data_IF_981222770682
#
_entry.id   IF_981222770682
#
_cell.length_a   1.000
_cell.length_b   1.000
_cell.length_c   1.000
_cell.angle_alpha   90.00
_cell.angle_beta   90.00
_cell.angle_gamma   90.00
#
_symmetry.space_group_name_H-M   'P 1'
#
loop_
_entity.id
_entity.type
_entity.pdbx_description
1 polymer ?
#
# COMPACT_ATOMS: atom_id res chain seq x y z
N UNK A 1 34.48 64.63 4.03
CA UNK A 1 33.39 64.28 5.08
C UNK A 1 33.21 62.92 5.80
N UNK A 2 33.15 63.59 7.00
CA UNK A 2 33.68 62.31 8.39
C UNK A 2 32.93 60.81 8.54
N UNK A 3 33.70 60.34 8.96
CA UNK A 3 33.59 58.90 9.84
C UNK A 3 33.11 59.73 11.28
N UNK A 4 32.47 58.60 12.39
CA UNK A 4 32.72 57.68 13.35
C UNK A 4 31.55 57.96 14.23
N UNK A 5 31.27 56.83 14.51
CA UNK A 5 31.12 55.36 15.81
C UNK A 5 31.76 55.71 17.07
N UNK A 6 31.44 54.97 17.79
CA UNK A 6 31.58 55.13 19.75
C UNK A 6 30.36 55.64 20.58
N UNK A 7 29.64 55.30 21.80
CA UNK A 7 29.89 54.63 22.18
C UNK A 7 30.44 55.10 23.99
N UNK A 8 29.42 54.76 24.92
CA UNK A 8 29.42 54.49 26.38
C UNK A 8 30.01 55.55 27.12
N UNK A 9 29.37 55.53 28.08
CA UNK A 9 29.56 55.83 29.57
C UNK A 9 29.06 57.65 30.44
N UNK A 10 28.29 57.46 31.17
CA UNK A 10 28.29 58.56 32.48
C UNK A 10 27.67 57.97 33.92
N UNK A 11 28.91 57.90 34.80
CA UNK A 11 28.52 57.31 35.72
C UNK A 11 29.50 58.61 36.56
N UNK A 12 28.78 58.97 38.07
CA UNK A 12 29.85 59.78 38.85
C UNK A 12 29.36 61.60 38.86
N UNK A 13 28.95 62.45 40.08
CA UNK A 13 29.02 62.37 41.19
C UNK A 13 28.77 63.11 41.91
N UNK A 14 28.71 63.27 43.34
CA UNK A 14 28.77 64.02 44.44
C UNK A 14 27.56 65.09 44.14
N UNK A 15 27.60 65.76 46.15
CA UNK A 15 27.90 65.41 47.38
C UNK A 15 26.82 66.55 48.15
N UNK A 16 27.19 66.33 49.62
CA UNK A 16 27.31 67.44 50.37
C UNK A 16 25.65 67.60 51.20
N UNK A 17 25.11 67.61 52.38
CA UNK A 17 25.69 67.87 53.52
C UNK A 17 25.03 67.73 54.77
N UNK A 18 24.91 67.29 56.10
CA UNK A 18 24.63 67.53 57.37
C UNK A 18 23.51 68.04 57.72
N UNK A 19 22.59 67.39 58.97
CA UNK A 19 22.89 67.46 60.40
C UNK A 19 22.28 66.93 61.27
N UNK A 20 22.69 65.91 62.10
CA UNK A 20 22.04 65.40 63.63
C UNK A 20 20.56 65.74 64.05
N UNK A 21 20.11 65.34 64.92
CA UNK A 21 19.38 64.74 66.37
C UNK A 21 17.98 64.93 65.98
N UNK A 22 17.63 64.36 67.06
CA UNK A 22 16.60 64.15 67.85
C UNK A 22 15.32 63.50 67.63
N UNK A 23 14.94 62.52 68.23
CA UNK A 23 14.10 61.38 69.18
C UNK A 23 12.46 62.32 68.30
N UNK A 24 11.36 61.64 68.52
CA UNK A 24 10.34 61.72 69.02
C UNK A 24 9.23 60.40 68.45
N UNK A 25 8.93 59.40 69.04
CA UNK A 25 7.52 58.78 68.99
C UNK A 25 6.35 59.37 68.36
N UNK A 26 5.37 59.10 68.06
CA UNK A 26 4.23 58.81 67.34
C UNK A 26 3.51 57.68 66.54
N UNK A 27 2.65 57.19 67.56
CA UNK A 27 2.11 55.67 66.68
C UNK A 27 1.01 56.09 66.34
N UNK A 28 -0.03 55.60 65.53
CA UNK A 28 -2.18 54.94 65.43
C UNK A 28 -2.10 56.60 63.55
N UNK A 29 -2.74 56.30 62.78
CA UNK A 29 -3.47 55.07 62.55
C UNK A 29 -3.23 54.57 61.16
N UNK A 30 -4.04 53.17 61.26
CA UNK A 30 -5.06 52.46 60.09
C UNK A 30 -5.39 53.18 58.46
N UNK A 31 -5.56 51.59 57.77
CA UNK A 31 -6.03 51.46 56.82
C UNK A 31 -6.03 50.23 56.36
N UNK A 32 -6.99 49.04 56.83
CA UNK A 32 -7.20 47.93 56.18
C UNK A 32 -7.96 47.78 54.65
N UNK A 33 -6.68 47.17 53.99
CA UNK A 33 -7.53 46.60 52.39
C UNK A 33 -8.00 45.26 52.94
N UNK A 34 -9.17 45.07 52.57
CA UNK A 34 -9.42 43.74 52.48
C UNK A 34 -10.02 43.44 50.86
N UNK A 35 -9.38 42.56 50.73
CA UNK A 35 -9.41 42.29 48.86
C UNK A 35 -9.59 40.53 48.39
N UNK A 36 -11.27 40.15 48.00
CA UNK A 36 -11.58 39.56 46.68
C UNK A 36 -11.35 38.05 47.51
N UNK A 37 -12.27 37.51 48.28
CA UNK A 37 -12.31 35.97 47.95
C UNK A 37 -13.64 35.49 47.17
N UNK A 38 -14.28 36.34 47.00
CA UNK A 38 -15.53 36.01 46.54
C UNK A 38 -15.34 35.72 44.28
N UNK A 39 -14.55 36.19 44.15
CA UNK A 39 -14.07 36.03 42.38
C UNK A 39 -13.58 34.78 41.81
N UNK A 40 -12.83 33.91 42.47
CA UNK A 40 -12.09 32.83 42.59
C UNK A 40 -13.18 31.70 42.50
N UNK A 41 -14.52 31.41 43.22
CA UNK A 41 -15.46 30.34 43.93
C UNK A 41 -15.85 30.28 42.07
N UNK A 42 -16.65 31.63 41.89
CA UNK A 42 -17.52 31.34 40.68
C UNK A 42 -16.72 30.92 39.40
N UNK A 43 -15.70 31.20 39.04
CA UNK A 43 -14.90 30.67 38.41
C UNK A 43 -14.61 29.35 37.89
N UNK A 44 -14.65 28.49 39.03
CA UNK A 44 -14.55 27.46 39.45
C UNK A 44 -15.65 26.43 39.18
N UNK A 45 -16.81 27.07 39.53
CA UNK A 45 -17.85 26.51 39.64
C UNK A 45 -18.21 26.33 38.22
N UNK A 46 -17.97 27.23 37.58
CA UNK A 46 -18.31 27.52 35.77
C UNK A 46 -17.47 26.48 35.36
N UNK A 47 -16.16 26.71 35.35
CA UNK A 47 -15.69 25.36 34.90
C UNK A 47 -15.65 23.90 35.47
N UNK A 48 -15.75 23.48 36.55
CA UNK A 48 -16.40 22.17 36.93
C UNK A 48 -17.81 21.94 35.86
N UNK A 49 -18.52 22.59 35.71
CA UNK A 49 -19.73 22.40 34.97
C UNK A 49 -19.70 22.03 33.79
N UNK A 50 -18.48 22.73 32.76
CA UNK A 50 -18.32 22.62 31.76
C UNK A 50 -17.28 21.57 31.34
N UNK A 51 -16.07 21.04 32.10
CA UNK A 51 -15.98 19.76 32.32
C UNK A 51 -16.71 18.62 32.41
N UNK A 52 -18.14 18.76 33.25
CA UNK A 52 -19.13 17.87 33.19
C UNK A 52 -19.76 17.12 32.34
N UNK A 53 -20.21 18.16 31.32
CA UNK A 53 -20.78 18.16 30.32
C UNK A 53 -19.67 18.07 29.09
N UNK A 54 -18.87 18.48 28.63
CA UNK A 54 -17.74 17.42 27.64
C UNK A 54 -17.30 16.50 28.35
N UNK A 55 -17.02 15.55 28.96
CA UNK A 55 -16.65 14.26 29.93
C UNK A 55 -17.90 12.88 29.10
N UNK A 56 -19.53 13.58 29.40
CA UNK A 56 -20.36 12.82 29.16
C UNK A 56 -20.35 13.01 27.71
N UNK A 57 -20.62 14.00 27.09
CA UNK A 57 -20.27 14.07 25.59
C UNK A 57 -19.16 12.72 24.75
N UNK A 58 -17.99 13.11 25.40
CA UNK A 58 -16.65 12.87 25.23
C UNK A 58 -17.22 10.39 25.49
N UNK A 59 -17.45 10.39 26.73
CA UNK A 59 -18.00 8.67 26.97
C UNK A 59 -19.38 8.21 26.00
N UNK A 60 -20.01 9.43 25.73
CA UNK A 60 -20.73 9.04 24.97
C UNK A 60 -20.38 8.94 23.14
N UNK A 61 -19.39 9.76 22.93
CA UNK A 61 -18.61 9.71 21.68
C UNK A 61 -18.02 8.52 21.58
N UNK A 62 -17.42 7.95 22.69
CA UNK A 62 -16.17 6.33 22.71
C UNK A 62 -17.62 5.11 23.00
N UNK A 63 -18.48 5.36 23.31
CA UNK A 63 -19.83 4.54 23.37
C UNK A 63 -20.13 4.44 21.99
N UNK A 64 -20.19 5.40 21.15
CA UNK A 64 -20.80 5.36 19.86
C UNK A 64 -19.85 5.06 18.71
N UNK A 65 -18.61 5.19 19.04
CA UNK A 65 -17.71 4.52 18.53
C UNK A 65 -17.35 2.68 18.70
N UNK A 66 -17.62 2.76 19.88
CA UNK A 66 -17.81 1.13 20.03
C UNK A 66 -18.97 0.14 19.39
N UNK A 67 -19.89 0.66 19.56
CA UNK A 67 -21.17 0.48 18.64
C UNK A 67 -20.97 0.24 17.01
N UNK A 68 -20.49 1.29 16.36
CA UNK A 68 -19.93 2.00 14.97
C UNK A 68 -19.05 0.94 14.53
N UNK A 69 -17.72 0.40 15.54
CA UNK A 69 -16.80 -0.36 15.74
C UNK A 69 -17.32 -2.44 14.93
N UNK A 70 -18.23 -2.33 16.53
CA UNK A 70 -19.11 -3.41 16.31
C UNK A 70 -20.00 -3.85 14.96
N UNK A 71 -20.82 -2.77 14.46
CA UNK A 71 -21.52 -3.06 13.43
C UNK A 71 -20.85 -2.87 12.32
N UNK A 72 -19.75 -2.35 11.91
CA UNK A 72 -18.41 -2.55 10.98
C UNK A 72 -18.13 -3.85 11.03
N UNK A 73 -17.56 -4.70 12.58
CA UNK A 73 -17.12 -5.75 12.57
C UNK A 73 -18.66 -6.92 11.61
N UNK A 74 -19.96 -6.60 11.82
CA UNK A 74 -20.97 -7.55 12.12
C UNK A 74 -21.11 -7.31 10.66
N UNK A 75 -21.19 -6.33 9.67
CA UNK A 75 -21.18 -5.83 8.26
C UNK A 75 -20.37 -6.46 7.41
N UNK A 76 -19.10 -6.37 8.11
CA UNK A 76 -17.58 -6.98 7.19
C UNK A 76 -17.86 -8.45 7.35
N UNK A 77 -18.21 -8.59 8.64
CA UNK A 77 -18.81 -10.58 8.91
C UNK A 77 -19.35 -11.16 7.49
N UNK A 78 -20.86 -10.60 7.73
CA UNK A 78 -22.00 -10.67 6.38
C UNK A 78 -21.01 -10.21 5.22
N UNK A 79 -20.38 -9.44 4.80
CA UNK A 79 -19.26 -9.11 3.70
C UNK A 79 -18.56 -10.49 3.24
N UNK A 80 -18.07 -10.91 4.10
CA UNK A 80 -16.97 -12.29 3.91
C UNK A 80 -18.01 -13.42 3.69
N UNK A 81 -19.33 -13.64 4.27
CA UNK A 81 -20.12 -14.52 3.59
C UNK A 81 -20.84 -14.17 2.28
N UNK A 82 -21.02 -13.33 1.95
CA UNK A 82 -21.41 -12.39 1.05
C UNK A 82 -20.41 -12.95 -0.01
N UNK A 83 -19.44 -12.35 -0.06
CA UNK A 83 -18.47 -12.49 -0.93
C UNK A 83 -17.80 -14.18 -1.42
N UNK A 84 -17.74 -15.01 -0.35
CA UNK A 84 -17.64 -16.55 -0.10
C UNK A 84 -18.84 -17.26 -1.05
N UNK A 85 -20.16 -16.26 -1.15
CA UNK A 85 -21.07 -17.19 -2.35
C UNK A 85 -20.87 -16.57 -2.98
N UNK A 86 -20.73 -15.25 -3.45
CA UNK A 86 -19.80 -14.74 -5.00
C UNK A 86 -18.61 -15.28 -5.55
N UNK A 87 -18.08 -16.14 -5.01
CA UNK A 87 -16.93 -16.40 -5.40
C UNK A 87 -17.10 -17.96 -5.66
N UNK A 88 -18.38 -18.57 -4.89
CA UNK A 88 -18.84 -19.53 -5.35
C UNK A 88 -19.38 -19.67 -6.40
N UNK A 89 -20.00 -18.78 -6.46
CA UNK A 89 -21.24 -18.54 -7.94
C UNK A 89 -20.92 -17.96 -9.17
N UNK A 90 -19.54 -17.54 -8.90
CA UNK A 90 -18.77 -17.06 -10.23
C UNK A 90 -17.64 -18.08 -10.79
N UNK A 91 -17.75 -19.47 -9.67
CA UNK A 91 -16.87 -20.47 -10.08
C UNK A 91 -17.82 -20.95 -10.74
N UNK A 92 -18.92 -21.38 -10.29
CA UNK A 92 -19.85 -22.52 -11.43
C UNK A 92 -20.14 -21.55 -12.48
N UNK A 93 -20.35 -20.05 -12.27
CA UNK A 93 -20.49 -19.51 -14.05
C UNK A 93 -19.67 -20.09 -15.07
N UNK A 94 -18.22 -19.97 -14.59
CA UNK A 94 -17.12 -20.22 -15.08
C UNK A 94 -17.16 -21.28 -15.76
N UNK A 95 -17.06 -22.88 -14.60
CA UNK A 95 -17.62 -24.21 -15.35
C UNK A 95 -18.97 -23.74 -16.58
N UNK A 96 -20.00 -23.40 -16.41
CA UNK A 96 -20.98 -23.49 -16.74
C UNK A 96 -20.56 -22.47 -18.64
N UNK A 97 -19.94 -21.66 -18.17
CA UNK A 97 -19.24 -20.56 -19.25
C UNK A 97 -17.93 -21.69 -20.35
N UNK A 98 -17.44 -22.79 -19.45
CA UNK A 98 -16.85 -23.50 -20.11
C UNK A 98 -17.39 -24.68 -21.01
N UNK A 99 -18.28 -25.71 -20.34
CA UNK A 99 -19.20 -26.19 -20.73
C UNK A 99 -19.90 -25.90 -22.03
N UNK A 100 -20.51 -24.85 -21.76
CA UNK A 100 -21.37 -23.83 -23.52
C UNK A 100 -20.32 -24.19 -24.68
N UNK A 101 -18.81 -23.18 -24.32
CA UNK A 101 -18.12 -23.17 -24.91
C UNK A 101 -17.26 -24.18 -25.64
N UNK A 102 -17.59 -25.45 -24.40
CA UNK A 102 -17.37 -26.87 -24.93
C UNK A 102 -18.58 -27.55 -25.94
N UNK A 103 -19.40 -27.63 -25.43
CA UNK A 103 -20.43 -28.01 -25.99
C UNK A 103 -20.70 -26.91 -27.59
N UNK A 104 -20.62 -25.57 -27.67
CA UNK A 104 -20.09 -25.29 -29.06
C UNK A 104 -18.73 -25.16 -30.09
N UNK A 105 -17.96 -25.48 -29.42
CA UNK A 105 -16.79 -26.54 -29.91
C UNK A 105 -17.26 -27.79 -30.54
N UNK A 106 -18.30 -28.48 -30.19
CA UNK A 106 -18.88 -29.76 -30.75
C UNK A 106 -19.90 -29.64 -31.44
N UNK A 107 -20.30 -29.44 -32.17
CA UNK A 107 -20.93 -29.15 -33.24
C UNK A 107 -20.97 -28.29 -34.50
N UNK A 108 -21.09 -28.21 -35.76
CA UNK A 108 -21.00 -27.77 -36.97
C UNK A 108 -22.35 -27.63 -37.08
N UNK A 109 -23.23 -26.05 -37.39
CA UNK A 109 -24.17 -25.64 -37.68
C UNK A 109 -25.18 -26.19 -38.68
N UNK A 110 -26.60 -26.44 -37.45
CA UNK A 110 -27.98 -26.29 -38.31
C UNK A 110 -29.18 -26.05 -37.69
N UNK A 111 -29.76 -24.92 -38.19
CA UNK A 111 -30.73 -24.59 -37.93
C UNK A 111 -32.02 -25.18 -37.51
N UNK A 112 -32.64 -25.18 -36.36
CA UNK A 112 -34.09 -25.23 -36.53
C UNK A 112 -34.85 -25.71 -34.44
N UNK A 113 -35.70 -24.57 -34.21
CA UNK A 113 -36.85 -24.76 -32.95
C UNK A 113 -36.56 -24.72 -31.85
N UNK A 114 -37.12 -23.41 -31.73
CA UNK A 114 -37.55 -22.99 -30.46
C UNK A 114 -38.97 -23.76 -29.75
N UNK A 115 -38.51 -24.81 -28.86
CA UNK A 115 -39.53 -25.22 -28.10
C UNK A 115 -39.43 -26.40 -27.40
N UNK A 116 -38.10 -27.30 -27.14
CA UNK A 116 -37.86 -28.28 -26.66
C UNK A 116 -36.66 -28.38 -24.77
N UNK A 117 -36.51 -26.89 -25.00
CA UNK A 117 -35.49 -26.44 -24.27
C UNK A 117 -35.76 -26.81 -22.33
N UNK A 118 -37.45 -26.26 -22.40
CA UNK A 118 -38.10 -26.27 -20.76
C UNK A 118 -37.84 -27.52 -20.02
N UNK A 119 -38.65 -28.58 -20.67
CA UNK A 119 -38.43 -29.65 -20.20
C UNK A 119 -37.90 -30.16 -19.45
N UNK A 120 -36.35 -30.55 -20.20
CA UNK A 120 -35.06 -30.74 -19.94
C UNK A 120 -34.44 -29.69 -18.44
N UNK A 121 -34.51 -28.67 -18.15
CA UNK A 121 -34.82 -27.70 -17.42
C UNK A 121 -35.11 -28.15 -16.06
N UNK A 122 -36.40 -28.54 -15.95
CA UNK A 122 -37.16 -28.86 -14.92
C UNK A 122 -36.64 -29.93 -14.46
N UNK A 123 -36.40 -31.39 -15.14
CA UNK A 123 -36.24 -32.40 -14.78
C UNK A 123 -34.58 -32.22 -14.21
N UNK A 124 -33.48 -31.45 -14.69
CA UNK A 124 -32.09 -31.13 -13.89
C UNK A 124 -32.51 -30.42 -12.49
N UNK A 125 -33.32 -29.43 -12.20
CA UNK A 125 -33.83 -28.56 -11.36
C UNK A 125 -33.81 -29.64 -10.02
N UNK A 126 -34.29 -30.44 -10.44
CA UNK A 126 -35.11 -31.55 -9.74
C UNK A 126 -34.07 -32.73 -8.93
N UNK A 127 -33.58 -32.53 -10.06
CA UNK A 127 -31.72 -33.93 -9.72
C UNK A 127 -30.77 -32.99 -8.97
N UNK A 128 -30.58 -31.84 -8.89
CA UNK A 128 -29.70 -30.90 -8.03
C UNK A 128 -30.63 -30.16 -6.91
N UNK A 129 -31.94 -30.71 -6.89
CA UNK A 129 -32.29 -30.46 -5.42
C UNK A 129 -32.08 -31.62 -4.73
N UNK A 130 -32.39 -33.03 -5.20
CA UNK A 130 -31.70 -34.38 -4.55
C UNK A 130 -30.47 -33.94 -4.01
N UNK A 131 -29.43 -34.08 -4.47
CA UNK A 131 -28.33 -33.95 -4.24
C UNK A 131 -27.67 -32.65 -2.61
N UNK A 132 -28.15 -32.01 -2.95
CA UNK A 132 -28.36 -30.40 -1.44
C UNK A 132 -28.69 -31.52 -0.33
N UNK A 133 -29.41 -32.62 -0.39
CA UNK A 133 -29.66 -33.05 1.07
C UNK A 133 -28.50 -34.22 1.55
N UNK A 134 -27.68 -34.38 1.13
CA UNK A 134 -26.70 -35.46 1.26
C UNK A 134 -25.07 -34.71 1.07
N UNK A 135 -24.41 -33.78 2.14
CA UNK A 135 -23.15 -33.88 1.42
C UNK A 135 -21.85 -35.04 2.30
N UNK A 136 -21.43 -35.72 1.45
CA UNK A 136 -20.59 -36.64 1.49
C UNK A 136 -19.44 -35.90 1.28
N UNK A 137 -17.92 -36.08 1.55
CA UNK A 137 -16.93 -35.41 1.02
C UNK A 137 -15.69 -35.76 0.96
N UNK A 138 -15.42 -35.26 -0.20
CA UNK A 138 -14.30 -35.79 -0.84
C UNK A 138 -13.18 -34.35 -1.49
N UNK A 139 -12.59 -34.25 -1.05
CA UNK A 139 -11.08 -33.38 -1.23
C UNK A 139 -9.98 -33.17 -1.99
N UNK A 140 -10.26 -32.66 -3.62
CA UNK A 140 -9.40 -33.16 -4.41
C UNK A 140 -8.57 -31.65 -4.37
N UNK A 141 -7.33 -31.80 -4.19
CA UNK A 141 -5.92 -30.87 -3.91
C UNK A 141 -5.45 -30.91 -5.44
N UNK A 142 -5.69 -29.79 -6.07
CA UNK A 142 -4.59 -29.50 -7.42
C UNK A 142 -3.72 -28.33 -7.21
N UNK A 143 -2.58 -28.57 -6.71
CA UNK A 143 -1.77 -27.23 -6.45
C UNK A 143 -1.07 -26.77 -7.58
N UNK A 144 -1.64 -25.07 -8.15
CA UNK A 144 -1.02 -24.28 -9.37
C UNK A 144 0.47 -24.78 -8.90
N UNK A 145 1.21 -24.93 -9.80
CA UNK A 145 2.61 -24.59 -10.10
C UNK A 145 3.24 -23.35 -10.13
N UNK A 146 3.59 -22.13 -9.76
CA UNK A 146 4.70 -21.49 -10.23
C UNK A 146 5.83 -21.52 -11.43
N UNK A 147 5.93 -20.62 -12.21
CA UNK A 147 7.13 -21.40 -12.90
C UNK A 147 8.18 -20.64 -12.47
N UNK A 148 9.36 -21.95 -11.80
CA UNK A 148 10.61 -21.31 -11.51
C UNK A 148 11.23 -20.99 -12.28
N UNK A 149 12.18 -20.28 -12.65
CA UNK A 149 13.12 -19.74 -13.36
C UNK A 149 14.02 -20.97 -14.22
N UNK A 150 13.49 -20.76 -15.53
CA UNK A 150 14.07 -22.20 -16.40
C UNK A 150 15.70 -22.47 -16.42
N UNK A 151 16.65 -22.61 -15.44
CA UNK A 151 17.96 -22.82 -15.51
C UNK A 151 17.92 -24.64 -15.91
N UNK A 152 18.35 -24.56 -17.73
CA UNK A 152 18.56 -26.13 -17.79
C UNK A 152 19.66 -26.79 -16.87
N UNK A 153 19.45 -28.34 -16.24
CA UNK A 153 20.03 -28.51 -15.52
C UNK A 153 20.63 -29.81 -16.73
N UNK A 154 21.88 -29.85 -16.78
CA UNK A 154 22.87 -31.06 -17.63
C UNK A 154 24.44 -30.48 -17.93
N UNK A 155 24.96 -30.92 -16.80
CA UNK A 155 26.63 -31.86 -17.02
C UNK A 155 27.20 -30.83 -18.00
N UNK A 156 28.57 -30.92 -17.18
CA UNK A 156 30.20 -30.22 -17.86
C UNK A 156 30.32 -29.81 -18.33
N UNK A 157 30.27 -28.57 -18.53
CA UNK A 157 30.74 -27.42 -19.82
C UNK A 157 31.59 -26.60 -18.61
N UNK A 158 32.65 -25.87 -19.31
CA UNK A 158 34.07 -25.19 -18.46
C UNK A 158 33.08 -23.59 -18.19
N UNK A 159 33.52 -23.13 -17.46
CA UNK A 159 33.46 -21.97 -16.91
C UNK A 159 33.38 -21.30 -18.24
N UNK A 160 32.90 -20.64 -19.34
CA UNK A 160 33.06 -19.32 -20.34
C UNK A 160 32.20 -18.36 -19.47
N UNK A 161 32.38 -17.23 -19.17
CA UNK A 161 31.85 -15.95 -18.94
C UNK A 161 29.98 -15.89 -19.13
N UNK A 162 29.77 -16.92 -18.35
CA UNK A 162 28.27 -16.46 -18.31
C UNK A 162 27.46 -15.03 -18.01
N UNK A 163 27.05 -14.23 -18.54
CA UNK A 163 26.43 -12.69 -18.49
C UNK A 163 25.55 -13.73 -18.52
N UNK A 164 24.43 -12.83 -16.80
CA UNK A 164 23.40 -13.29 -16.43
C UNK A 164 22.00 -11.80 -16.79
N UNK A 165 21.13 -11.81 -17.00
CA UNK A 165 20.16 -11.05 -16.61
C UNK A 165 19.30 -10.63 -15.53
N UNK A 166 19.31 -9.31 -15.11
CA UNK A 166 18.33 -8.68 -13.42
C UNK A 166 17.39 -7.71 -14.11
N UNK A 167 16.72 -8.13 -13.53
CA UNK A 167 15.67 -6.82 -13.02
C UNK A 167 15.74 -5.82 -12.12
N UNK A 168 16.98 -4.93 -12.37
CA UNK A 168 16.95 -3.39 -11.56
C UNK A 168 15.79 -3.18 -11.04
N UNK A 169 14.61 -2.66 -11.96
CA UNK A 169 13.12 -1.95 -11.57
C UNK A 169 12.43 -3.06 -10.74
N UNK A 170 13.01 -4.50 -10.22
CA UNK A 170 12.77 -5.04 -8.59
C UNK A 170 12.22 -4.66 -7.44
N UNK A 171 10.86 -4.64 -7.01
CA UNK A 171 10.99 -4.03 -5.67
C UNK A 171 11.37 -5.33 -4.45
N UNK A 172 11.60 -6.12 -4.96
CA UNK A 172 12.75 -7.00 -3.66
C UNK A 172 14.32 -6.72 -3.56
N UNK A 173 14.65 -6.31 -5.29
CA UNK A 173 16.14 -5.58 -5.24
C UNK A 173 16.04 -4.43 -4.19
N UNK A 174 15.20 -4.00 -4.23
CA UNK A 174 15.14 -2.22 -3.68
C UNK A 174 14.37 -1.07 -4.39
N UNK A 175 14.22 -1.59 -5.26
CA UNK A 175 13.84 -0.45 -6.73
C UNK A 175 12.74 0.01 -5.96
N UNK A 176 12.49 1.14 -6.42
CA UNK A 176 11.00 2.32 -5.58
C UNK A 176 10.54 2.90 -6.63
N UNK A 177 8.99 3.57 -6.38
CA UNK A 177 8.68 4.64 -7.46
C UNK A 177 9.17 6.10 -6.87
N UNK A 178 9.65 7.09 -7.52
CA UNK A 178 9.33 8.51 -6.46
C UNK A 178 8.04 9.30 -7.00
N UNK A 179 7.40 8.69 -6.40
CA UNK A 179 6.17 9.48 -6.49
C UNK A 179 6.29 11.18 -6.42
N UNK A 180 7.43 12.12 -5.76
CA UNK A 180 7.95 12.90 -6.41
C UNK A 180 7.72 13.75 -7.69
N UNK A 181 8.49 12.45 -8.52
CA UNK A 181 8.63 12.99 -10.02
C UNK A 181 7.95 12.13 -11.02
N UNK A 182 7.00 11.25 -10.35
CA UNK A 182 5.92 10.77 -10.81
C UNK A 182 4.49 11.50 -11.01
N UNK A 183 3.62 11.14 -12.04
CA UNK A 183 2.31 12.21 -12.25
C UNK A 183 1.96 11.57 -10.90
N UNK A 184 0.70 12.02 -10.57
CA UNK A 184 -0.54 12.00 -9.35
C UNK A 184 -0.81 10.67 -9.69
N UNK A 185 -0.81 9.61 -9.17
CA UNK A 185 -1.51 8.56 -8.68
C UNK A 185 -2.56 8.05 -7.91
N UNK A 186 -3.64 7.36 -8.27
CA UNK A 186 -4.61 6.85 -7.23
C UNK A 186 -4.05 5.86 -6.43
N UNK A 187 -2.65 5.67 -6.36
CA UNK A 187 -2.10 4.34 -5.15
C UNK A 187 -1.40 5.51 -4.10
N UNK A 188 -1.26 6.36 -4.62
CA UNK A 188 -0.73 7.30 -3.63
C UNK A 188 -1.64 9.03 -3.09
N UNK A 189 -2.87 8.15 -1.97
CA UNK A 189 -3.57 9.33 -2.14
C UNK A 189 -3.33 9.79 -1.23
N UNK A 190 -3.70 11.18 -0.70
CA UNK A 190 -3.20 12.62 0.15
C UNK A 190 -3.97 11.81 1.56
N UNK A 191 -4.56 10.92 2.00
CA UNK A 191 -4.93 10.28 3.14
C UNK A 191 -4.65 8.71 2.57
N UNK A 192 -4.09 8.02 3.22
CA UNK A 192 -3.33 6.66 3.44
C UNK A 192 -2.27 6.74 2.96
N UNK A 193 -1.65 4.94 2.56
CA UNK A 193 -0.28 4.79 2.46
C UNK A 193 0.03 4.80 0.73
N UNK A 194 1.60 4.81 0.51
CA UNK A 194 1.95 5.21 -0.64
C UNK A 194 1.43 3.34 -1.08
N UNK A 195 0.94 2.81 -2.28
CA UNK A 195 0.81 1.67 -3.33
C UNK A 195 1.13 1.67 -4.49
N UNK A 196 1.91 2.50 -4.63
CA UNK A 196 2.65 3.31 -6.39
C UNK A 196 3.44 1.98 -6.29
N UNK A 197 4.25 1.60 -5.60
CA UNK A 197 5.08 0.04 -5.95
C UNK A 197 4.29 -1.19 -6.76
N UNK A 198 3.51 -0.89 -6.70
CA UNK A 198 2.73 -2.48 -7.59
C UNK A 198 3.35 -2.79 -8.42
N UNK A 199 3.40 -1.25 -9.64
CA UNK A 199 4.33 -1.75 -11.04
C UNK A 199 6.06 -2.36 -10.59
N UNK A 200 5.96 -2.67 -9.22
CA UNK A 200 7.70 -3.03 -9.57
C UNK A 200 7.54 -4.66 -8.73
N UNK A 201 6.60 -4.80 -8.59
CA UNK A 201 6.46 -6.31 -7.83
C UNK A 201 6.68 -7.24 -9.57
N UNK A 202 7.70 -8.57 -9.35
CA UNK A 202 7.80 -9.16 -10.18
C UNK A 202 7.33 -10.68 -9.68
N UNK A 203 5.49 -10.20 -10.70
CA UNK A 203 4.55 -11.06 -11.09
C UNK A 203 4.61 -11.87 -12.38
N UNK A 204 4.69 -13.25 -12.65
CA UNK A 204 3.89 -13.70 -13.68
C UNK A 204 2.38 -13.62 -14.42
N UNK A 205 1.62 -13.47 -13.41
CA UNK A 205 0.10 -12.88 -13.70
C UNK A 205 -0.03 -11.98 -12.75
N UNK A 206 -0.24 -10.62 -12.61
CA UNK A 206 -0.44 -9.44 -11.87
C UNK A 206 -1.90 -9.46 -12.23
N UNK A 207 -2.56 -9.08 -10.57
CA UNK A 207 -3.83 -8.61 -10.11
C UNK A 207 -4.47 -7.71 -11.45
N UNK A 208 -5.57 -7.47 -11.31
CA UNK A 208 -6.56 -6.15 -12.42
C UNK A 208 -6.08 -5.01 -11.18
N UNK A 209 -6.04 -5.35 -10.03
CA UNK A 209 -7.31 -4.08 -9.43
C UNK A 209 -5.53 -3.28 -8.82
N UNK A 210 -4.62 -3.94 -9.05
CA UNK A 210 -3.01 -3.74 -8.32
C UNK A 210 -2.49 -3.29 -9.63
N UNK A 211 -2.40 -1.86 -9.90
CA UNK A 211 -1.45 -1.29 -10.92
C UNK A 211 -1.08 0.24 -10.60
N UNK A 212 -0.26 0.47 -10.93
CA UNK A 212 0.05 2.29 -10.88
C UNK A 212 -0.73 2.58 -11.78
N UNK A 213 -1.66 4.04 -11.64
CA UNK A 213 -2.60 4.49 -12.32
C UNK A 213 -2.96 6.04 -12.40
N UNK A 214 -2.67 6.56 -13.11
CA UNK A 214 -2.61 8.27 -13.52
C UNK A 214 -4.28 8.76 -14.36
N UNK A 215 -4.72 10.06 -14.23
CA UNK A 215 -5.60 10.15 -14.78
C UNK A 215 -4.60 11.79 -15.74
N UNK A 216 -3.53 12.13 -15.52
CA UNK A 216 -2.55 12.76 -16.69
C UNK A 216 -3.07 12.22 -17.67
N UNK A 217 -3.03 12.99 -18.86
CA UNK A 217 -3.28 13.07 -20.32
C UNK A 217 -1.81 12.48 -21.01
N UNK A 218 -0.52 12.89 -19.69
CA UNK A 218 0.90 12.27 -20.65
C UNK A 218 1.56 11.94 -19.25
N UNK A 219 1.08 10.72 -18.67
CA UNK A 219 1.60 10.59 -17.31
C UNK A 219 3.08 9.93 -17.40
N UNK A 220 3.39 10.75 -16.29
CA UNK A 220 5.30 10.36 -15.94
C UNK A 220 4.78 9.07 -14.68
N UNK A 221 6.21 8.05 -14.72
CA UNK A 221 6.32 7.25 -13.96
C UNK A 221 7.60 7.24 -13.64
N UNK A 222 8.24 8.02 -12.10
CA UNK A 222 9.87 7.80 -12.38
C UNK A 222 9.67 6.59 -11.50
N UNK A 223 11.11 5.57 -12.01
CA UNK A 223 11.83 4.37 -11.06
C UNK A 223 12.75 4.89 -10.63
N UNK A 224 13.17 4.47 -9.37
CA UNK A 224 14.80 4.66 -8.61
C UNK A 224 15.12 2.79 -8.86
N UNK A 225 16.20 2.78 -9.73
CA UNK A 225 16.60 1.37 -9.82
C UNK A 225 16.91 0.69 -8.59
N UNK A 226 17.11 -0.55 -8.39
CA UNK A 226 17.91 -1.44 -7.52
C UNK A 226 19.38 -1.19 -7.40
N UNK A 227 19.80 -1.09 -8.35
CA UNK A 227 21.32 -0.82 -8.68
C UNK A 227 21.67 0.30 -9.96
N UNK A 228 22.37 1.00 -9.88
CA UNK A 228 23.10 1.72 -11.26
C UNK A 228 23.10 0.57 -12.20
N UNK A 229 22.57 0.45 -13.22
CA UNK A 229 22.76 -0.10 -14.58
C UNK A 229 22.91 0.31 -15.78
N UNK A 230 23.50 -0.46 -16.88
CA UNK A 230 23.31 -0.07 -18.39
C UNK A 230 21.93 -1.07 -18.91
N UNK A 231 20.86 -0.55 -18.89
CA UNK A 231 19.62 -1.20 -19.37
C UNK A 231 19.72 -1.75 -20.57
N UNK A 232 19.63 -2.87 -20.90
CA UNK A 232 19.37 -3.36 -22.31
C UNK A 232 18.29 -3.64 -22.97
N UNK A 233 17.14 -3.59 -22.00
CA UNK A 233 15.81 -3.80 -22.59
C UNK A 233 14.97 -3.45 -21.51
N UNK A 234 13.73 -2.80 -21.59
CA UNK A 234 12.63 -2.86 -20.68
C UNK A 234 11.44 -3.85 -21.18
N UNK A 235 10.60 -4.38 -20.19
CA UNK A 235 9.54 -4.92 -20.48
C UNK A 235 8.02 -4.11 -19.47
N UNK A 236 7.20 -4.50 -20.54
CA UNK A 236 5.55 -3.99 -19.94
C UNK A 236 4.49 -5.28 -19.96
N UNK A 237 4.18 -5.48 -19.08
CA UNK A 237 3.17 -6.82 -18.57
C UNK A 237 1.94 -5.88 -18.22
N UNK A 238 0.80 -6.15 -18.80
CA UNK A 238 -0.48 -6.28 -18.12
C UNK A 238 -1.46 -7.55 -17.24
N UNK A 239 -2.28 -7.18 -16.73
CA UNK A 239 -2.84 -8.36 -16.02
C UNK A 239 -3.70 -9.07 -16.93
N UNK A 240 -3.61 -10.25 -16.82
CA UNK A 240 -4.13 -11.28 -17.81
C UNK A 240 -5.47 -10.55 -18.18
N UNK A 241 -5.36 -10.81 -20.05
CA UNK A 241 -6.41 -10.21 -20.96
C UNK A 241 -6.74 -11.35 -22.23
N UNK A 242 -7.42 -11.50 -22.72
CA UNK A 242 -7.67 -12.33 -23.84
C UNK A 242 -8.37 -11.74 -25.30
N UNK A 243 -7.52 -11.75 -26.43
CA UNK A 243 -7.39 -11.37 -27.45
C UNK A 243 -7.50 -9.39 -27.34
N UNK A 244 -8.00 -8.90 -26.36
CA UNK A 244 -8.22 -7.57 -26.50
C UNK A 244 -7.39 -6.65 -25.28
N UNK A 245 -6.86 -6.29 -25.69
CA UNK A 245 -6.39 -5.01 -24.56
C UNK A 245 -6.65 -4.20 -23.86
N UNK A 246 -6.77 -4.01 -22.30
CA UNK A 246 -7.51 -2.92 -21.56
C UNK A 246 -7.54 -1.46 -22.41
N UNK A 247 -8.44 -1.09 -22.63
CA UNK A 247 -8.39 0.01 -22.79
C UNK A 247 -7.82 1.27 -21.93
N UNK A 248 -7.66 0.93 -20.60
CA UNK A 248 -6.65 1.85 -19.62
C UNK A 248 -5.45 1.58 -19.43
N UNK A 249 -4.60 0.50 -20.63
CA UNK A 249 -3.02 0.00 -20.71
C UNK A 249 -2.32 0.98 -21.74
N UNK A 250 -1.12 1.32 -21.25
CA UNK A 250 -0.42 2.15 -21.87
C UNK A 250 -0.07 1.57 -23.55
N UNK A 251 -0.25 1.88 -24.47
CA UNK A 251 -0.16 1.72 -25.68
C UNK A 251 0.89 1.86 -26.53
N UNK A 252 1.39 3.31 -26.06
CA UNK A 252 3.00 3.91 -26.67
C UNK A 252 3.72 4.76 -25.78
N UNK A 253 4.78 4.36 -25.11
CA UNK A 253 5.27 5.40 -24.20
C UNK A 253 6.81 4.86 -24.94
N UNK A 254 7.80 6.66 -24.29
CA UNK A 254 9.19 6.73 -24.07
C UNK A 254 9.61 6.26 -22.74
N UNK A 255 11.03 5.72 -23.15
CA UNK A 255 12.01 5.73 -21.87
C UNK A 255 12.82 6.48 -21.80
N UNK A 256 13.03 7.17 -20.70
CA UNK A 256 14.08 8.41 -20.62
C UNK A 256 14.75 7.90 -19.23
N UNK A 257 16.33 8.40 -19.28
CA UNK A 257 17.35 8.40 -18.07
C UNK A 257 17.26 9.69 -17.25
N UNK A 258 17.37 9.58 -16.11
CA UNK A 258 17.53 10.60 -15.58
C UNK A 258 18.86 10.56 -15.28
N UNK A 259 19.80 12.05 -15.58
CA UNK A 259 21.31 12.29 -15.53
C UNK A 259 21.53 12.91 -13.81
N UNK A 260 20.51 13.15 -13.63
CA UNK A 260 20.49 14.05 -11.98
C UNK A 260 19.39 13.45 -10.53
N UNK A 261 19.75 13.37 -9.84
CA UNK A 261 18.45 13.11 -8.99
C UNK A 261 17.13 13.93 -8.97
N UNK A 262 16.44 15.04 -9.08
CA UNK A 262 15.55 15.81 -9.99
C UNK A 262 15.21 15.28 -10.82
N UNK A 263 15.37 14.52 -12.00
CA UNK A 263 15.16 13.93 -13.53
C UNK A 263 14.64 15.72 -13.77
N UNK A 264 15.58 16.61 -13.82
CA UNK A 264 15.97 17.92 -14.21
C UNK A 264 16.89 17.32 -15.60
N UNK A 265 17.92 16.98 -16.17
CA UNK A 265 18.28 16.60 -17.34
C UNK A 265 17.98 14.99 -17.51
N UNK A 266 17.08 14.71 -19.06
CA UNK A 266 16.62 13.63 -19.52
C UNK A 266 17.12 13.31 -20.70
N UNK A 267 17.74 11.88 -20.69
CA UNK A 267 18.27 11.79 -21.77
C UNK A 267 17.78 10.35 -22.27
N UNK A 268 16.97 10.40 -23.37
CA UNK A 268 15.76 9.37 -24.14
C UNK A 268 17.22 8.10 -24.27
N UNK A 269 16.45 7.00 -23.77
CA UNK A 269 17.31 5.46 -24.19
C UNK A 269 16.25 4.81 -25.59
N UNK A 270 15.14 4.92 -25.13
CA UNK A 270 14.27 4.54 -26.84
C UNK A 270 12.51 4.85 -26.54
N UNK A 271 12.37 5.51 -27.57
CA UNK A 271 11.04 5.83 -27.92
C UNK A 271 10.37 5.22 -29.11
N UNK A 272 8.54 5.66 -28.60
CA UNK A 272 7.99 4.71 -29.26
C UNK A 272 7.66 3.61 -29.37
N UNK A 273 8.00 2.92 -28.28
CA UNK A 273 7.78 1.45 -27.29
C UNK A 273 6.55 1.35 -27.48
N UNK A 274 5.60 -0.02 -28.00
CA UNK A 274 4.65 0.04 -28.15
C UNK A 274 3.78 -1.50 -27.53
N UNK A 275 3.04 -1.13 -27.38
CA UNK A 275 2.22 -2.28 -26.35
C UNK A 275 0.91 -2.85 -27.11
N UNK A 276 0.85 -4.14 -28.21
CA UNK A 276 -0.76 -4.21 -28.31
C UNK A 276 -0.87 -5.53 -28.36
N UNK A 277 -2.33 -6.28 -28.73
CA UNK A 277 -2.68 -7.57 -28.88
C UNK A 277 -1.54 -8.28 -30.17
N UNK A 278 -1.21 -9.32 -29.45
CA UNK A 278 -0.22 -10.16 -29.95
C UNK A 278 -0.85 -11.41 -31.04
N UNK A 279 -0.70 -12.15 -31.74
CA UNK A 279 -1.42 -13.35 -31.87
C UNK A 279 -0.83 -14.54 -31.01
N UNK A 280 0.00 -14.27 -30.94
CA UNK A 280 0.44 -15.66 -29.01
C UNK A 280 -0.45 -15.13 -28.28
N UNK A 281 -0.92 -13.84 -27.84
CA UNK A 281 -1.41 -13.45 -26.56
C UNK A 281 -0.37 -13.24 -25.92
N UNK A 282 0.63 -12.73 -25.86
CA UNK A 282 2.03 -12.80 -25.16
C UNK A 282 1.39 -11.42 -24.08
N UNK A 283 1.14 -11.83 -22.75
CA UNK A 283 1.00 -10.53 -22.21
C UNK A 283 2.35 -9.52 -21.62
N UNK A 284 3.57 -10.55 -21.65
CA UNK A 284 4.68 -9.13 -21.46
C UNK A 284 5.09 -9.20 -22.81
N UNK A 285 5.73 -7.95 -23.15
CA UNK A 285 6.38 -7.05 -24.34
C UNK A 285 7.90 -6.34 -23.87
N UNK A 286 8.42 -6.87 -24.86
CA UNK A 286 9.86 -6.27 -24.35
C UNK A 286 9.85 -5.01 -25.85
N UNK A 287 10.88 -3.97 -25.28
CA UNK A 287 10.99 -2.79 -25.72
C UNK A 287 12.72 -2.82 -26.05
N UNK A 288 13.44 -3.10 -26.85
CA UNK A 288 14.77 -3.13 -26.80
C UNK A 288 15.27 -1.63 -26.88
N UNK A 289 16.59 -1.48 -25.90
CA UNK A 289 16.99 -0.76 -25.97
C UNK A 289 18.38 -0.01 -26.42
N UNK A 290 18.86 0.51 -27.68
CA UNK A 290 20.00 0.74 -28.47
C UNK A 290 21.07 0.51 -27.65
N UNK A 291 21.92 -0.27 -27.69
CA UNK A 291 23.54 -0.91 -27.13
C UNK A 291 24.07 0.78 -27.26
N UNK A 292 24.34 1.07 -26.63
CA UNK A 292 25.08 3.12 -26.90
C UNK A 292 26.44 2.91 -25.75
N UNK A 293 27.77 2.14 -26.52
CA UNK A 293 28.75 1.77 -25.27
C UNK A 293 29.01 3.07 -24.65
N UNK A 294 28.69 4.47 -25.00
CA UNK A 294 29.01 5.73 -24.53
C UNK A 294 27.76 6.14 -23.27
N UNK A 295 26.95 5.40 -22.78
CA UNK A 295 26.18 5.68 -21.83
C UNK A 295 26.65 4.44 -20.32
N UNK A 296 26.86 5.73 -19.76
CA UNK A 296 26.73 5.44 -17.69
C UNK A 296 25.78 4.78 -17.65
N UNK A 297 26.24 4.27 -16.39
CA UNK A 297 24.73 3.60 -15.43
C UNK A 297 24.05 4.47 -14.99
N UNK A 298 22.49 3.90 -15.27
CA UNK A 298 21.48 4.56 -14.80
C UNK A 298 21.35 4.42 -13.57
N UNK A 299 20.37 5.13 -12.95
CA UNK A 299 20.12 4.50 -11.35
C UNK A 299 18.65 5.05 -11.29
N UNK A 300 17.96 5.98 -11.99
CA UNK A 300 16.97 6.69 -12.13
C UNK A 300 16.03 7.07 -13.66
N UNK A 301 14.97 6.36 -13.82
CA UNK A 301 14.30 6.05 -15.28
C UNK A 301 13.29 6.70 -15.01
N UNK A 302 12.71 7.08 -16.28
CA UNK A 302 11.17 7.87 -16.51
C UNK A 302 10.48 7.04 -17.79
N UNK A 303 9.40 6.55 -17.86
CA UNK A 303 8.62 5.83 -18.67
C UNK A 303 7.52 7.13 -18.80
N UNK A 304 7.31 7.30 -20.34
CA UNK A 304 6.65 8.77 -20.46
C UNK A 304 5.63 7.78 -20.94
N UNK A 305 4.25 7.56 -20.58
CA UNK A 305 3.13 7.15 -21.41
C UNK A 305 2.43 8.19 -22.70
N UNK A 306 2.77 8.22 -23.68
CA UNK A 306 2.11 8.69 -24.71
C UNK A 306 0.74 9.02 -24.99
N UNK A 307 0.18 7.52 -24.80
CA UNK A 307 -1.20 7.29 -25.61
C UNK A 307 -1.64 5.75 -24.91
N UNK A 308 -2.83 5.60 -23.94
CA UNK A 308 -3.44 4.33 -24.18
C UNK A 308 -3.92 3.90 -24.84
N UNK A 309 -4.93 2.44 -24.75
CA UNK A 309 -5.62 1.99 -25.67
C UNK A 309 -7.23 2.70 -25.97
N UNK A 310 -7.48 3.43 -25.08
CA UNK A 310 -8.98 4.56 -25.68
C UNK A 310 -9.82 4.42 -24.66
N UNK A 311 -10.92 4.84 -24.97
CA UNK A 311 -12.23 4.77 -23.99
C UNK A 311 -12.05 5.52 -22.94
N UNK A 312 -11.29 5.35 -22.26
CA UNK A 312 -10.60 5.87 -20.94
C UNK A 312 -9.58 7.01 -20.55
N UNK A 313 -9.99 8.02 -20.04
CA UNK A 313 -9.20 9.03 -19.71
C UNK A 313 -8.08 8.47 -18.43
N UNK A 314 -8.12 7.57 -18.12
CA UNK A 314 -7.17 6.63 -16.88
C UNK A 314 -5.69 6.29 -17.62
N UNK A 315 -4.65 6.25 -17.30
CA UNK A 315 -3.41 5.26 -17.65
C UNK A 315 -3.38 4.62 -17.01
N UNK A 316 -3.21 3.18 -16.58
CA UNK A 316 -2.81 1.93 -15.73
C UNK A 316 -1.51 0.70 -15.96
N UNK A 317 -0.45 1.11 -15.21
CA UNK A 317 0.69 0.46 -15.97
C UNK A 317 1.01 -0.73 -14.77
N UNK A 318 0.60 -1.83 -15.12
CA UNK A 318 0.82 -3.30 -13.97
C UNK A 318 1.81 -4.18 -13.82
N UNK A 319 2.87 -4.21 -14.52
CA UNK A 319 4.42 -4.45 -14.27
C UNK A 319 5.71 -4.20 -15.15
N UNK A 320 6.02 -3.31 -14.78
CA UNK A 320 7.45 -3.20 -15.52
C UNK A 320 9.17 -3.56 -14.96
N UNK A 321 9.83 -4.14 -16.20
CA UNK A 321 10.89 -4.42 -16.18
C UNK A 321 11.85 -3.86 -16.96
N UNK A 322 12.76 -3.42 -15.92
CA UNK A 322 14.16 -3.15 -16.41
C UNK A 322 15.33 -3.89 -15.90
N UNK A 323 16.10 -4.54 -17.57
CA UNK A 323 16.66 -5.41 -17.91
C UNK A 323 18.12 -5.01 -18.07
N UNK A 324 19.01 -5.51 -17.96
CA UNK A 324 20.38 -5.11 -17.82
C UNK A 324 21.25 -6.50 -17.31
N UNK A 325 22.21 -6.65 -18.30
CA UNK A 325 23.12 -7.38 -17.94
C UNK A 325 24.30 -7.04 -16.90
N UNK A 326 24.15 -8.48 -15.68
CA UNK A 326 24.90 -8.68 -15.14
C UNK A 326 26.15 -9.64 -14.92
N UNK A 327 27.46 -9.95 -14.64
CA UNK A 327 28.26 -10.78 -14.25
C UNK A 327 28.29 -11.60 -12.80
N UNK A 328 27.77 -10.50 -12.33
CA UNK A 328 27.29 -11.01 -10.80
C UNK A 328 26.41 -12.30 -10.65
N UNK A 329 26.32 -13.63 -9.93
CA UNK A 329 25.65 -14.67 -10.23
C UNK A 329 24.17 -14.20 -9.37
N UNK A 330 23.19 -14.65 -10.19
CA UNK A 330 21.93 -14.55 -9.15
C UNK A 330 21.91 -15.38 -8.18
N UNK A 331 21.76 -14.67 -6.53
CA UNK A 331 22.04 -15.14 -5.63
C UNK A 331 20.45 -16.04 -5.11
N UNK A 332 20.33 -17.06 -5.57
CA UNK A 332 19.61 -18.15 -5.39
C UNK A 332 19.53 -18.94 -3.97
N UNK A 333 19.49 -18.11 -2.82
CA UNK A 333 19.57 -18.50 -1.93
C UNK A 333 18.23 -19.17 -1.64
N UNK A 334 18.53 -20.44 -1.11
CA UNK A 334 16.88 -21.79 -0.62
C UNK A 334 16.66 -21.19 -0.02
N UNK A 335 15.60 -21.78 0.64
CA UNK A 335 15.01 -20.94 1.60
C UNK A 335 15.50 -21.63 2.91
N UNK A 336 15.68 -20.82 3.41
CA UNK A 336 15.96 -20.80 5.20
C UNK A 336 14.30 -21.08 5.72
N UNK A 337 15.16 -22.19 7.26
CA UNK A 337 14.19 -22.29 7.67
C UNK A 337 12.58 -21.38 8.44
N UNK A 338 13.76 -20.12 8.71
CA UNK A 338 13.10 -19.24 9.01
C UNK A 338 11.79 -18.99 8.45
N UNK A 339 13.06 -18.92 7.10
CA UNK A 339 11.41 -18.19 5.86
C UNK A 339 10.33 -19.00 5.84
N UNK A 340 10.61 -20.55 5.61
CA UNK A 340 9.15 -21.76 5.62
C UNK A 340 8.34 -21.44 7.22
N UNK A 341 9.04 -21.16 8.39
CA UNK A 341 8.27 -20.94 9.19
C UNK A 341 7.26 -19.90 8.82
N UNK A 342 8.24 -18.68 8.57
CA UNK A 342 7.31 -17.20 7.93
C UNK A 342 5.82 -17.21 7.72
N UNK A 343 6.22 -18.16 6.04
CA UNK A 343 5.23 -18.04 5.25
C UNK A 343 4.56 -19.30 6.20
N UNK A 344 4.36 -20.69 6.44
CA UNK A 344 3.39 -21.18 7.00
C UNK A 344 2.79 -20.59 8.35
N UNK A 345 3.48 -19.62 8.98
CA UNK A 345 2.88 -18.91 10.02
C UNK A 345 1.72 -17.99 9.33
N UNK A 346 2.18 -17.33 8.47
CA UNK A 346 1.38 -16.30 7.83
C UNK A 346 -0.04 -16.72 6.88
N UNK A 347 0.51 -18.10 6.08
CA UNK A 347 -0.49 -19.03 5.76
C UNK A 347 -1.55 -19.18 6.54
N UNK A 348 -1.16 -19.83 7.85
CA UNK A 348 -2.20 -20.21 9.03
C UNK A 348 -2.86 -19.18 9.16
N UNK A 349 -2.28 -18.06 9.46
CA UNK A 349 -3.12 -17.18 9.87
C UNK A 349 -3.81 -16.35 8.66
N UNK A 350 -3.85 -16.50 7.78
CA UNK A 350 -4.71 -15.82 6.44
C UNK A 350 -5.85 -16.35 7.04
N UNK A 351 -5.55 -17.72 6.48
CA UNK A 351 -6.68 -18.77 6.03
C UNK A 351 -7.22 -19.03 7.81
N UNK A 352 -7.38 -19.30 8.83
CA UNK A 352 -7.96 -19.51 10.02
C UNK A 352 -8.28 -18.34 11.41
N UNK A 353 -7.11 -17.55 11.01
CA UNK A 353 -7.45 -16.18 12.01
C UNK A 353 -6.94 -15.01 10.95
N UNK A 354 -7.85 -14.95 10.35
CA UNK A 354 -8.03 -13.35 9.27
C UNK A 354 -7.86 -12.07 10.47
N UNK A 355 -8.27 -11.81 11.61
CA UNK A 355 -8.15 -10.54 12.44
C UNK A 355 -6.56 -10.43 12.70
N UNK A 356 -6.22 -11.97 13.26
CA UNK A 356 -4.84 -11.48 13.87
C UNK A 356 -3.60 -11.31 12.04
N UNK A 357 -4.49 -12.21 11.40
CA UNK A 357 -3.37 -11.62 9.72
C UNK A 357 -3.64 -10.42 9.42
N UNK A 358 -5.02 -9.79 9.43
CA UNK A 358 -5.41 -8.27 9.15
C UNK A 358 -4.46 -7.38 9.87
N UNK A 359 -4.56 -7.16 11.19
CA UNK A 359 -3.90 -6.47 12.27
C UNK A 359 -2.59 -6.73 13.03
N UNK A 360 -2.04 -7.39 13.14
CA UNK A 360 -1.01 -8.00 13.95
C UNK A 360 0.50 -8.61 13.15
N UNK A 361 -0.10 -9.10 11.93
CA UNK A 361 0.75 -9.80 10.75
C UNK A 361 1.91 -8.66 10.31
N UNK A 362 3.06 -8.94 9.95
CA UNK A 362 3.71 -7.72 8.92
C UNK A 362 4.11 -9.34 8.02
N UNK A 363 3.01 -8.12 6.56
CA UNK A 363 2.76 -8.76 5.86
C UNK A 363 2.42 -8.39 4.35
N UNK A 364 3.13 -7.00 4.23
CA UNK A 364 3.53 -6.08 2.82
C UNK A 364 4.38 -7.38 1.61
N UNK A 365 3.93 -6.44 0.26
CA UNK A 365 4.65 -7.43 -0.64
C UNK A 365 5.70 -7.78 -0.39
N UNK A 366 6.67 -6.34 0.13
CA UNK A 366 8.02 -6.80 0.11
C UNK A 366 8.43 -8.03 1.00
N UNK A 367 7.90 -8.48 2.35
CA UNK A 367 8.31 -9.36 2.63
C UNK A 367 7.66 -10.91 2.24
N UNK A 368 6.50 -11.02 1.90
CA UNK A 368 6.18 -11.97 1.11
C UNK A 368 7.04 -12.29 0.14
N UNK A 369 7.24 -11.77 -0.83
CA UNK A 369 7.97 -12.13 -1.92
C UNK A 369 9.61 -12.29 -1.33
N UNK A 370 10.23 -11.72 -0.91
CA UNK A 370 11.74 -11.69 -0.12
C UNK A 370 11.62 -13.05 0.47
N UNK A 371 10.57 -13.87 0.93
CA UNK A 371 10.62 -15.22 1.38
C UNK A 371 10.05 -16.13 0.71
N UNK A 372 9.77 -15.84 -0.81
CA UNK A 372 9.62 -16.98 -1.42
C UNK A 372 8.01 -17.37 -0.69
N UNK A 373 7.12 -16.40 -0.27
CA UNK A 373 5.80 -17.63 0.42
C UNK A 373 4.33 -17.74 -0.50
N UNK A 374 4.73 -17.18 -2.07
CA UNK A 374 3.63 -17.33 -3.24
C UNK A 374 3.27 -18.39 -3.09
N UNK A 375 4.38 -19.74 -2.99
CA UNK A 375 3.88 -21.21 -3.62
C UNK A 375 3.17 -21.37 -2.47
N UNK A 376 2.93 -21.36 -1.10
CA UNK A 376 2.41 -21.74 0.22
C UNK A 376 0.97 -20.99 -0.14
N UNK A 377 0.97 -19.22 -0.21
CA UNK A 377 0.12 -18.72 -0.26
C UNK A 377 -0.07 -17.72 -1.46
N UNK A 378 -0.80 -18.39 -2.51
CA UNK A 378 -0.87 -17.26 -3.41
C UNK A 378 -1.54 -16.27 -3.36
N UNK A 379 -2.63 -16.24 -3.22
CA UNK A 379 -3.82 -15.05 -2.28
C UNK A 379 -3.46 -14.71 -1.52
N UNK A 380 -2.38 -14.47 -0.63
CA UNK A 380 -1.62 -13.72 0.19
C UNK A 380 -0.96 -12.93 -0.62
N UNK A 381 -0.56 -13.23 -1.83
CA UNK A 381 0.57 -12.18 -2.57
C UNK A 381 -0.17 -11.68 -3.45
N UNK A 382 -1.46 -11.83 -3.52
CA UNK A 382 -2.09 -11.52 -4.62
C UNK A 382 -3.13 -10.32 -3.90
N UNK A 383 -3.16 -10.15 -2.54
CA UNK A 383 -4.18 -9.23 -1.80
C UNK A 383 -3.00 -8.32 -1.12
N UNK A 384 -1.45 -8.37 -0.72
CA UNK A 384 -0.52 -8.11 -0.40
C UNK A 384 -0.96 -6.54 -0.79
N UNK A 385 -0.25 -5.50 0.38
CA UNK A 385 -0.24 -4.17 0.13
C UNK A 385 1.43 -3.80 -0.14
N UNK A 386 1.66 -2.72 -0.24
CA UNK A 386 3.28 -2.08 -0.28
C UNK A 386 3.61 -1.53 1.09
N UNK A 387 2.68 -0.98 1.33
CA UNK A 387 2.76 -0.14 2.69
C UNK A 387 1.46 -0.47 3.32
N UNK A 388 1.39 -1.78 4.52
CA UNK A 388 0.92 -1.79 5.55
C UNK A 388 0.73 -1.95 6.60
N UNK A 389 -0.73 -1.99 7.36
CA UNK A 389 -0.64 -1.25 8.39
C UNK A 389 -0.06 -2.85 9.47
N UNK A 390 1.10 -2.37 10.29
CA UNK A 390 1.62 -3.58 11.45
C UNK A 390 1.04 -3.21 12.50
N UNK A 391 1.11 -4.22 12.78
CA UNK A 391 0.57 -4.23 14.41
C UNK A 391 1.19 -3.52 15.43
N UNK A 392 2.55 -3.24 15.24
CA UNK A 392 3.48 -2.09 15.98
C UNK A 392 2.59 -0.82 15.70
N UNK A 393 2.17 -0.32 14.96
CA UNK A 393 1.26 0.79 14.33
C UNK A 393 0.02 1.09 15.25
N UNK A 394 -0.37 -0.26 14.97
CA UNK A 394 -1.90 -0.30 15.87
C UNK A 394 -1.98 -0.64 17.87
N UNK A 395 -0.67 -1.33 18.02
CA UNK A 395 -0.47 -0.65 19.50
C UNK A 395 -0.17 0.75 19.89
N UNK A 396 0.77 1.19 18.65
CA UNK A 396 1.14 2.39 19.59
C UNK A 396 0.21 3.81 19.36
N UNK A 397 -0.66 3.46 18.29
CA UNK A 397 -2.13 4.51 18.48
C UNK A 397 -3.00 4.32 19.56
N UNK A 398 -3.25 2.56 19.74
CA UNK A 398 -3.61 2.23 20.83
C UNK A 398 -3.16 2.94 22.22
N UNK A 399 -2.47 2.58 22.64
CA UNK A 399 -1.05 3.18 23.62
C UNK A 399 -0.98 4.54 23.86
N UNK A 400 -0.88 5.10 22.72
CA UNK A 400 -1.48 6.93 22.62
C UNK A 400 -2.36 7.16 22.98
N UNK A 401 -3.81 6.54 22.64
CA UNK A 401 -5.23 6.69 23.29
C UNK A 401 -5.47 6.48 24.57
N UNK A 402 -4.32 5.09 25.23
CA UNK A 402 -4.57 4.72 26.83
C UNK A 402 -4.09 5.92 27.35
N UNK A 403 -2.80 6.61 26.61
CA UNK A 403 -2.05 7.12 27.68
C UNK A 403 -2.85 8.84 27.63
N UNK A 404 -3.34 9.29 27.23
CA UNK A 404 -4.38 10.19 26.99
C UNK A 404 -5.87 10.40 27.62
N UNK A 405 -5.62 9.44 27.72
CA UNK A 405 -7.13 8.78 28.82
C UNK A 405 -6.98 8.64 30.15
N UNK A 406 -5.76 7.60 30.94
CA UNK A 406 -5.43 7.14 31.65
C UNK A 406 -5.27 8.73 33.05
N UNK A 407 -4.75 9.96 32.53
CA UNK A 407 -4.34 10.47 33.39
C UNK A 407 -5.97 11.29 33.97
N UNK A 408 -6.92 11.26 32.90
CA UNK A 408 -7.90 11.63 33.23
C UNK A 408 -8.85 10.91 33.98
N UNK A 409 -8.98 9.21 34.37
CA UNK A 409 -9.78 8.61 35.04
C UNK A 409 -9.03 8.69 36.65
N UNK A 410 -7.43 8.87 36.67
CA UNK A 410 -6.80 9.35 37.62
C UNK A 410 -7.25 10.31 38.51
N UNK A 411 -7.37 11.43 37.85
CA UNK A 411 -7.69 12.75 38.40
C UNK A 411 -9.09 12.65 39.01
N UNK A 412 -10.33 11.98 38.32
CA UNK A 412 -11.01 11.81 38.97
C UNK A 412 -11.39 11.22 39.79
N UNK A 413 -10.89 10.06 39.94
CA UNK A 413 -10.58 8.50 41.13
C UNK A 413 -10.08 9.78 42.32
N UNK A 414 -8.98 10.30 42.10
CA UNK A 414 -8.89 11.13 43.52
C UNK A 414 -9.17 12.18 43.32
N UNK A 415 -10.35 13.17 42.71
CA UNK A 415 -11.40 13.68 43.20
C UNK A 415 -12.60 12.94 43.77
N UNK A 416 -12.90 11.91 43.62
CA UNK A 416 -14.08 11.42 44.50
C UNK A 416 -13.16 10.23 45.90
N UNK A 417 -12.35 10.24 45.67
CA UNK A 417 -11.91 9.60 46.72
C UNK A 417 -11.40 10.59 48.15
N UNK A 418 -11.16 12.42 47.44
CA UNK A 418 -11.39 13.23 48.27
C UNK A 418 -12.50 13.52 49.05
N UNK A 419 -13.61 12.84 48.67
CA UNK A 419 -15.36 13.22 49.25
C UNK A 419 -15.91 11.80 49.98
N UNK A 420 -14.87 11.45 50.06
CA UNK A 420 -15.35 10.63 51.66
C UNK A 420 -14.25 11.11 52.84
#
# INVERSE_FOLDING_TARGET
MDQTSFGRDCESAYGSEVSSNATFKLQKDRFQIEESITKKEIWYEWIRNRLRHYMILELLFSICLVLILWKQYHISSQNDKTLELISNIQSEFRNFKLDIESNKASKPTDTMNLDGGNKKLEEFVEEVMKDIKNPSIERSQKSKEYPKQVIPNGVNSSPKNSVYQINAASLILGASVDSCRSSSSDNNPFFGRDQSGYVLIDRSDPPSDKAWCSNEENPILTIDLAKYIRPISVSYQHSKWSGMVPDGAPSRYDVLACLDSYCDNLKPLVSNCEYRATEDNKQEQFCLIPFNQNHSSIGKIQFHFRQNHGNVMKTCAHTIRVYAETKEVPIVKGRTLKQVETCSKLTYNYHLKSWTYKMFNFKNCKVLYSNDCCTECPECCDECLIQDIDGFTVFFYTSMAFALLCPTSMIIGNLLYKRK
#
